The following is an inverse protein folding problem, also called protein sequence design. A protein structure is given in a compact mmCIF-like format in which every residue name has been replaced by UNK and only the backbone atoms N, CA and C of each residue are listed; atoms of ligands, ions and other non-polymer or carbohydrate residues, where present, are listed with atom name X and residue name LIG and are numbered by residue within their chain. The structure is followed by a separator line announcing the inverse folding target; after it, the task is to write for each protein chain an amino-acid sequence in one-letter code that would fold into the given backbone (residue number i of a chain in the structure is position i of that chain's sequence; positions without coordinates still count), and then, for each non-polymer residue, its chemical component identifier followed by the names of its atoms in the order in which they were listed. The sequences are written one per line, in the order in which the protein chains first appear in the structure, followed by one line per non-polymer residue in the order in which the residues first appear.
data_IF_805850134195
#
_entry.id   IF_805850134195
#
_cell.length_a   1.000
_cell.length_b   1.000
_cell.length_c   1.000
_cell.angle_alpha   90.00
_cell.angle_beta   90.00
_cell.angle_gamma   90.00
#
_symmetry.space_group_name_H-M   'P 1'
#
loop_
_entity.id
_entity.type
_entity.pdbx_description
1 polymer ?
#
# COMPACT_ATOMS: atom_id res chain seq x y z
N UNK A 1 -6.12 -1.95 -24.86
CA UNK A 1 -4.83 -3.62 -25.16
C UNK A 1 -3.74 -3.69 -24.48
N UNK A 2 -2.51 -2.91 -24.03
CA UNK A 2 -1.59 -3.38 -23.30
C UNK A 2 -1.49 -4.07 -22.19
N UNK A 3 -2.46 -4.35 -21.59
CA UNK A 3 -2.57 -4.77 -20.17
C UNK A 3 -3.62 -5.85 -20.45
N UNK A 4 -4.08 -6.48 -21.62
CA UNK A 4 -5.02 -7.43 -21.65
C UNK A 4 -4.58 -8.60 -21.46
N UNK A 5 -2.99 -9.16 -21.94
CA UNK A 5 -2.37 -10.55 -21.75
C UNK A 5 -1.57 -10.59 -20.48
N UNK A 6 -1.81 -9.83 -19.34
CA UNK A 6 -0.96 -9.88 -18.28
C UNK A 6 -1.95 -10.57 -17.65
N UNK A 7 -1.02 -11.31 -16.47
CA UNK A 7 -1.24 -12.76 -15.79
C UNK A 7 -2.20 -12.21 -15.08
N UNK A 8 -3.06 -12.85 -14.35
CA UNK A 8 -3.92 -12.58 -12.91
C UNK A 8 -3.06 -11.91 -11.99
N UNK A 9 -2.11 -13.02 -11.51
CA UNK A 9 -1.01 -12.07 -10.47
C UNK A 9 -0.52 -11.42 -10.70
N UNK A 10 -0.18 -10.82 -11.76
CA UNK A 10 0.35 -9.74 -12.49
C UNK A 10 -0.35 -8.34 -12.17
N UNK A 11 -1.69 -8.49 -12.88
CA UNK A 11 -3.04 -7.43 -12.70
C UNK A 11 -3.29 -7.48 -11.47
N UNK A 12 -3.35 -8.39 -9.95
CA UNK A 12 -3.38 -8.10 -8.76
C UNK A 12 -2.57 -7.54 -8.50
N UNK A 13 -1.13 -7.77 -8.22
CA UNK A 13 0.06 -7.01 -7.62
C UNK A 13 -0.24 -5.67 -8.48
N UNK A 14 -0.09 -5.24 -9.32
CA UNK A 14 0.45 -3.94 -9.91
C UNK A 14 -1.28 -3.39 -9.57
N UNK A 15 -2.69 -3.20 -9.57
CA UNK A 15 -3.74 -3.00 -8.72
C UNK A 15 -3.60 -2.50 -7.75
N UNK A 16 -2.88 -3.47 -6.82
CA UNK A 16 -2.88 -3.41 -5.58
C UNK A 16 -1.48 -2.66 -4.86
N UNK A 17 -0.33 -2.13 -5.37
CA UNK A 17 0.30 -1.04 -5.66
C UNK A 17 -0.59 0.23 -6.12
N UNK A 18 -1.18 0.24 -7.24
CA UNK A 18 -2.05 1.36 -7.23
C UNK A 18 -2.85 1.74 -5.89
N UNK A 19 -3.07 0.90 -5.44
CA UNK A 19 -4.01 1.31 -4.30
C UNK A 19 -3.28 1.63 -2.73
N UNK A 20 -2.00 0.95 -2.83
CA UNK A 20 -1.14 1.28 -1.47
C UNK A 20 -0.44 2.68 -1.93
N UNK A 21 -0.02 2.84 -3.35
CA UNK A 21 0.28 4.30 -3.18
C UNK A 21 -0.44 4.89 -3.66
N UNK A 22 -2.28 4.92 -3.59
CA UNK A 22 -3.26 6.29 -3.52
C UNK A 22 -3.66 6.06 -1.63
N UNK A 23 -3.16 4.96 -0.87
CA UNK A 23 -3.85 5.03 0.24
C UNK A 23 -2.80 6.05 1.30
N UNK A 24 -1.25 5.20 1.00
CA UNK A 24 -0.16 5.71 1.52
C UNK A 24 -0.25 7.36 1.25
N UNK A 25 -0.57 7.76 -0.24
CA UNK A 25 0.15 9.14 -0.26
C UNK A 25 -1.08 9.89 0.59
N UNK A 26 -2.70 9.41 0.33
CA UNK A 26 -3.31 10.34 1.34
C UNK A 26 -3.24 10.38 2.78
N UNK A 27 -2.53 8.94 3.56
CA UNK A 27 -2.74 9.08 4.72
C UNK A 27 -1.36 9.63 5.35
N UNK A 28 -0.35 9.71 4.30
CA UNK A 28 1.08 10.70 4.37
C UNK A 28 1.25 11.63 5.92
N UNK A 29 2.61 12.10 6.20
CA UNK A 29 2.82 12.85 6.92
C UNK A 29 2.37 14.34 6.61
N UNK A 30 1.25 15.00 7.06
CA UNK A 30 0.21 16.33 6.75
C UNK A 30 1.63 16.87 6.06
N UNK A 31 1.31 17.80 4.96
CA UNK A 31 2.31 19.04 4.28
C UNK A 31 2.86 19.75 4.90
N UNK A 32 1.82 20.30 6.30
CA UNK A 32 1.94 21.45 7.14
C UNK A 32 2.58 21.02 8.20
N UNK A 33 2.87 19.64 8.50
CA UNK A 33 3.76 19.47 9.56
C UNK A 33 4.90 18.97 9.52
N UNK A 34 5.45 19.00 8.01
CA UNK A 34 7.23 18.40 7.69
C UNK A 34 8.02 19.38 8.80
N UNK A 35 9.15 18.90 8.79
CA UNK A 35 10.10 20.28 8.54
C UNK A 35 10.72 20.84 7.65
N UNK A 36 10.85 22.08 7.75
CA UNK A 36 11.25 22.53 6.84
C UNK A 36 12.78 22.09 6.33
N UNK A 37 12.61 21.78 5.05
CA UNK A 37 14.37 22.18 4.54
C UNK A 37 15.01 23.27 4.98
N UNK A 38 16.03 23.16 5.20
CA UNK A 38 17.46 24.17 5.52
C UNK A 38 17.72 25.09 4.10
N UNK A 39 17.43 24.56 2.79
CA UNK A 39 17.58 25.08 1.89
C UNK A 39 16.49 25.08 0.57
N UNK A 40 16.68 25.99 -0.45
CA UNK A 40 16.22 25.51 -1.60
C UNK A 40 15.85 24.00 -2.14
N UNK A 41 17.53 24.05 -2.39
CA UNK A 41 18.08 22.54 -3.19
C UNK A 41 18.23 21.35 -2.22
N UNK A 42 17.60 21.38 -0.98
CA UNK A 42 17.47 20.31 -0.25
C UNK A 42 15.91 19.94 0.12
N UNK A 43 14.99 20.71 -0.64
CA UNK A 43 14.17 20.35 -0.42
C UNK A 43 13.06 18.87 -1.19
N UNK A 44 12.50 17.96 -0.54
CA UNK A 44 12.22 16.50 -0.56
C UNK A 44 11.59 16.83 -1.80
N UNK A 45 11.69 15.53 -3.15
CA UNK A 45 10.72 15.64 -3.96
C UNK A 45 9.18 15.45 -3.15
N UNK A 46 8.92 15.01 -2.88
CA UNK A 46 7.58 14.61 -1.67
C UNK A 46 7.45 15.53 -1.45
N UNK A 47 5.95 15.77 -1.07
CA UNK A 47 5.69 16.87 0.22
C UNK A 47 4.63 16.40 1.31
N UNK A 48 4.44 15.07 1.55
CA UNK A 48 3.50 14.96 2.22
C UNK A 48 2.09 15.62 1.62
N UNK A 49 1.08 14.49 2.28
CA UNK A 49 -0.35 14.67 1.93
C UNK A 49 -0.63 16.50 1.83
N UNK A 50 -1.55 16.60 0.69
CA UNK A 50 -1.66 17.81 0.57
C UNK A 50 -2.99 18.05 0.10
N UNK A 51 -3.84 19.00 -0.30
CA UNK A 51 -5.13 19.39 -0.80
C UNK A 51 -4.91 18.66 -2.27
N UNK A 52 -3.60 19.35 -3.33
CA UNK A 52 -3.56 18.78 -4.22
C UNK A 52 -3.79 17.25 -4.24
N UNK A 53 -2.63 16.47 -3.82
CA UNK A 53 -2.79 15.40 -3.88
C UNK A 53 -3.88 14.78 -3.32
N UNK A 54 -4.50 14.79 -2.99
CA UNK A 54 -5.56 14.73 -2.12
C UNK A 54 -6.75 14.22 -2.65
N UNK A 55 -7.05 15.33 -3.32
CA UNK A 55 -8.17 15.40 -5.16
C UNK A 55 -7.73 13.79 -5.70
N UNK A 56 -6.60 13.50 -5.96
CA UNK A 56 -6.10 12.50 -7.17
C UNK A 56 -6.16 10.92 -6.57
N UNK A 57 -5.87 10.91 -5.39
CA UNK A 57 -5.31 9.83 -4.27
C UNK A 57 -6.91 9.58 -3.48
N UNK A 58 -7.51 10.04 -3.25
CA UNK A 58 -8.98 9.84 -2.72
C UNK A 58 -9.86 9.27 -4.39
N UNK A 59 -9.87 10.08 -5.45
CA UNK A 59 -10.37 9.16 -6.74
C UNK A 59 -9.89 7.99 -7.26
N UNK A 60 -8.60 7.78 -6.92
CA UNK A 60 -8.05 6.72 -7.29
C UNK A 60 -8.26 5.33 -6.43
N UNK A 61 -8.33 5.45 -4.91
CA UNK A 61 -9.28 4.44 -4.06
C UNK A 61 -10.05 4.11 -4.49
N UNK A 62 -10.95 5.37 -4.63
CA UNK A 62 -12.50 4.97 -5.06
C UNK A 62 -12.68 4.23 -6.42
N UNK A 63 -11.77 4.65 -7.26
CA UNK A 63 -11.79 3.68 -8.62
C UNK A 63 -11.13 2.31 -8.39
N UNK A 64 -9.91 2.24 -7.85
CA UNK A 64 -9.67 0.75 -7.42
C UNK A 64 -10.42 0.13 -6.89
N UNK A 65 -10.86 0.49 -5.81
CA UNK A 65 -11.98 -0.31 -5.12
C UNK A 65 -13.57 -0.66 -6.17
N UNK A 66 -13.96 0.34 -6.78
CA UNK A 66 -15.07 -0.25 -7.52
C UNK A 66 -14.86 -1.19 -8.91
N UNK A 67 -13.16 -0.66 -9.39
CA UNK A 67 -12.89 -1.91 -10.57
C UNK A 67 -12.04 -3.09 -10.44
N UNK A 68 -11.00 -2.82 -9.51
CA UNK A 68 -9.90 -3.91 -9.21
C UNK A 68 -9.98 -5.20 -9.39
N UNK A 69 -11.04 -5.78 -9.10
CA UNK A 69 -12.04 -7.23 -8.59
C UNK A 69 -12.13 -7.59 -10.46
N UNK A 70 -13.23 -6.65 -11.01
CA UNK A 70 -13.25 -6.85 -12.06
C UNK A 70 -12.51 -7.00 -13.34
N UNK A 71 -11.71 -6.24 -13.19
CA UNK A 71 -10.29 -6.25 -13.93
C UNK A 71 -9.82 -7.64 -13.81
N UNK A 72 -9.70 -8.08 -12.98
CA UNK A 72 -8.83 -9.36 -12.63
C UNK A 72 -9.41 -10.93 -12.84
N UNK A 73 -10.74 -10.46 -12.38
CA UNK A 73 -11.58 -11.53 -13.36
C UNK A 73 -12.33 -11.64 -14.46
N UNK A 74 -12.31 -10.58 -14.97
CA UNK A 74 -12.52 -10.92 -16.27
C UNK A 74 -11.42 -9.98 -17.11
N UNK A 75 -10.80 -10.44 -17.93
CA UNK A 75 -9.58 -9.74 -18.91
C UNK A 75 -10.72 -8.86 -19.65
N UNK A 76 -11.34 -9.09 -19.91
CA UNK A 76 -12.78 -8.87 -21.23
C UNK A 76 -12.91 -7.68 -20.51
N UNK A 77 -13.10 -7.55 -19.75
CA UNK A 77 -14.06 -6.29 -18.92
C UNK A 77 -13.23 -4.78 -19.12
N UNK A 78 -13.39 -4.13 -20.36
CA UNK A 78 -12.76 -3.12 -21.31
C UNK A 78 -13.23 -1.93 -20.33
N UNK A 79 -14.37 -1.89 -19.54
CA UNK A 79 -14.39 -0.51 -18.64
C UNK A 79 -14.23 -0.89 -17.31
N UNK A 80 -13.73 -1.95 -16.84
CA UNK A 80 -12.99 -2.21 -15.18
C UNK A 80 -11.09 -1.98 -15.76
N UNK A 81 -10.65 -2.39 -16.96
CA UNK A 81 -9.39 -2.21 -17.11
C UNK A 81 -9.32 -0.77 -17.46
N UNK A 82 -10.30 -0.06 -18.49
CA UNK A 82 -9.71 1.22 -18.68
C UNK A 82 -10.03 2.15 -16.77
N UNK A 83 -10.57 1.90 -16.41
CA UNK A 83 -10.63 2.43 -15.05
C UNK A 83 -9.38 2.19 -14.07
N UNK A 84 -9.30 0.87 -13.89
CA UNK A 84 -7.90 0.46 -13.27
C UNK A 84 -6.39 1.43 -14.43
N UNK A 85 -6.33 1.55 -15.49
CA UNK A 85 -5.34 2.43 -16.15
C UNK A 85 -5.38 4.03 -15.86
N UNK A 86 -6.77 4.46 -15.40
CA UNK A 86 -7.24 5.43 -15.08
C UNK A 86 -6.67 6.29 -13.74
N UNK A 87 -7.11 5.13 -12.71
CA UNK A 87 -6.53 5.01 -11.63
C UNK A 87 -5.23 4.74 -11.05
N UNK A 88 -4.34 4.38 -11.81
CA UNK A 88 -2.88 4.49 -12.35
C UNK A 88 -2.60 5.74 -12.42
N UNK A 89 -2.87 6.72 -13.45
CA UNK A 89 -2.45 8.17 -13.71
C UNK A 89 -2.86 8.56 -12.18
N UNK A 90 -3.80 8.47 -11.82
CA UNK A 90 -4.54 9.65 -11.00
C UNK A 90 -4.07 9.19 -9.69
N UNK A 91 -3.38 7.78 -8.98
CA UNK A 91 -2.51 7.24 -8.44
C UNK A 91 -1.52 8.09 -8.26
N UNK A 92 -0.78 8.14 -9.43
CA UNK A 92 0.41 8.60 -9.94
C UNK A 92 1.03 10.67 -10.20
N UNK A 93 -0.57 10.93 -9.61
CA UNK A 93 -0.44 12.70 -9.83
C UNK A 93 -0.20 12.84 -8.21
N UNK A 94 -1.25 11.78 -7.37
CA UNK A 94 -1.72 11.61 -6.40
C UNK A 94 -0.27 11.70 -4.97
N UNK A 95 0.29 10.88 -5.23
CA UNK A 95 1.64 9.78 -4.52
C UNK A 95 2.73 10.99 -5.42
N UNK A 96 2.97 11.06 -6.86
CA UNK A 96 3.86 12.20 -7.00
C UNK A 96 4.41 13.57 -6.39
N UNK A 97 3.27 14.27 -5.84
CA UNK A 97 3.12 15.02 -4.83
C UNK A 97 3.38 14.68 -3.27
N UNK A 98 2.63 13.92 -2.96
CA UNK A 98 2.48 13.41 -1.63
C UNK A 98 3.94 12.29 -0.83
N UNK A 99 4.08 11.80 -1.93
CA UNK A 99 5.06 10.34 -1.74
C UNK A 99 3.80 9.07 -1.18
N UNK A 100 4.74 8.29 -0.37
CA UNK A 100 4.61 6.88 -0.40
C UNK A 100 5.18 7.08 1.35
N UNK A 101 5.00 5.81 2.23
CA UNK A 101 5.22 5.63 3.40
C UNK A 101 5.59 4.32 3.80
N UNK A 102 5.22 3.90 5.24
CA UNK A 102 6.08 2.46 5.87
C UNK A 102 5.52 1.22 5.22
N UNK A 103 4.59 1.05 4.42
CA UNK A 103 4.18 -0.03 3.12
C UNK A 103 5.51 -0.25 2.09
N UNK A 104 5.60 0.59 1.11
CA UNK A 104 6.36 1.23 0.42
C UNK A 104 7.40 0.64 1.18
N UNK A 105 8.32 1.32 2.31
CA UNK A 105 8.99 1.33 3.15
C UNK A 105 9.81 -0.15 4.08
N UNK A 106 8.92 -0.96 4.03
CA UNK A 106 8.75 -2.35 4.18
C UNK A 106 8.82 -3.27 3.39
N UNK A 107 8.31 -3.58 1.93
CA UNK A 107 8.62 -3.74 0.72
C UNK A 107 9.67 -3.76 0.23
N UNK A 108 10.89 -2.97 0.43
CA UNK A 108 12.24 -2.86 -0.42
C UNK A 108 12.75 -4.61 0.38
N UNK A 109 12.76 -4.62 1.65
CA UNK A 109 13.64 -5.86 2.33
C UNK A 109 12.68 -7.11 2.01
N UNK A 110 11.27 -7.02 1.62
CA UNK A 110 10.57 -8.25 1.46
C UNK A 110 10.79 -8.57 -0.27
N UNK A 111 10.71 -7.96 -1.09
CA UNK A 111 11.23 -8.14 -2.29
C UNK A 111 12.81 -8.58 -2.77
N UNK A 112 13.64 -7.86 -2.10
CA UNK A 112 15.02 -8.14 -2.20
C UNK A 112 15.42 -9.20 -1.59
N UNK A 113 14.64 -9.83 -0.32
CA UNK A 113 14.84 -11.05 0.38
C UNK A 113 14.59 -12.14 -0.04
N UNK A 114 13.99 -12.76 -1.37
CA UNK A 114 12.65 -13.18 -2.08
C UNK A 114 13.77 -14.60 -1.65
N UNK A 115 13.50 -15.26 -2.07
CA UNK A 115 14.26 -17.21 -1.32
C UNK A 115 13.90 -18.17 -2.84
N UNK A 116 12.34 -18.29 -3.16
CA UNK A 116 11.75 -19.33 -3.71
C UNK A 116 10.18 -18.99 -4.57
N UNK A 117 9.90 -18.06 -3.83
CA UNK A 117 8.31 -17.44 -4.40
C UNK A 117 8.16 -17.25 -5.89
N UNK A 118 7.34 -17.70 -6.38
CA UNK A 118 7.13 -17.82 -8.21
C UNK A 118 5.44 -17.58 -8.32
N UNK A 119 5.21 -16.48 -8.73
CA UNK A 119 3.93 -15.38 -8.66
C UNK A 119 2.92 -17.05 -9.28
N UNK A 120 2.14 -17.20 -9.30
CA UNK A 120 1.09 -17.88 -9.81
C UNK A 120 0.83 -17.59 -11.30
N UNK A 121 1.07 -18.95 -12.41
CA UNK A 121 0.65 -18.08 -13.90
C UNK A 121 1.83 -17.18 -14.51
N UNK A 122 2.55 -17.02 -13.85
CA UNK A 122 3.82 -16.40 -14.33
C UNK A 122 5.02 -17.32 -14.43
N UNK A 123 5.49 -16.90 -16.19
CA UNK A 123 6.50 -17.65 -16.54
C UNK A 123 7.68 -16.98 -16.54
N UNK A 124 8.62 -17.19 -15.54
CA UNK A 124 9.88 -16.76 -15.05
C UNK A 124 10.60 -17.95 -14.65
N UNK A 125 12.53 -17.62 -15.14
CA UNK A 125 13.22 -18.63 -14.93
C UNK A 125 13.70 -18.24 -13.22
N UNK A 126 13.26 -17.09 -12.28
CA UNK A 126 14.00 -17.13 -11.54
C UNK A 126 12.52 -16.71 -10.36
N UNK A 127 13.20 -16.75 -8.81
CA UNK A 127 12.22 -16.14 -8.10
C UNK A 127 11.94 -14.77 -7.43
N UNK A 128 10.67 -14.33 -7.82
CA UNK A 128 10.41 -13.36 -7.84
C UNK A 128 9.01 -13.13 -6.69
N UNK A 129 9.42 -11.99 -5.67
CA UNK A 129 8.37 -11.11 -5.43
C UNK A 129 7.70 -10.01 -5.68
N UNK A 130 6.57 -9.98 -6.65
CA UNK A 130 6.14 -8.59 -7.20
C UNK A 130 5.80 -7.40 -6.13
N UNK A 131 6.29 -6.35 -6.69
CA UNK A 131 6.18 -4.99 -6.00
C UNK A 131 4.85 -5.14 -5.28
N UNK A 132 4.04 -5.01 -6.11
CA UNK A 132 2.90 -4.58 -5.32
C UNK A 132 2.37 -5.26 -4.49
N UNK A 133 2.73 -6.60 -3.99
CA UNK A 133 2.57 -7.79 -3.49
C UNK A 133 3.24 -7.46 -2.10
N UNK A 134 4.33 -7.51 -2.36
CA UNK A 134 5.53 -6.72 -1.33
C UNK A 134 4.79 -5.70 -0.48
N UNK A 135 4.06 -4.58 -1.27
CA UNK A 135 3.94 -3.71 -0.54
C UNK A 135 2.42 -3.95 0.33
N UNK A 136 0.95 -4.36 -0.17
CA UNK A 136 0.61 -4.71 0.38
C UNK A 136 0.28 -5.21 1.58
N UNK A 137 0.81 -6.74 1.46
CA UNK A 137 0.96 -7.45 2.62
C UNK A 137 1.48 -6.71 3.74
N UNK A 138 1.96 -5.50 3.90
CA UNK A 138 2.25 -4.87 5.03
C UNK A 138 1.25 -4.04 5.70
N UNK A 139 0.66 -2.76 4.67
CA UNK A 139 -0.77 -2.35 4.37
C UNK A 139 -1.27 -2.48 5.85
N UNK A 140 -1.69 -3.48 5.98
CA UNK A 140 -3.10 -3.26 6.69
C UNK A 140 -2.20 -3.38 8.32
N UNK A 141 -1.32 -3.88 8.71
CA UNK A 141 -0.92 -3.89 9.88
C UNK A 141 -0.31 -2.34 10.57
N UNK A 142 -0.11 -1.87 9.14
CA UNK A 142 0.92 -0.02 9.04
C UNK A 142 -0.64 0.70 9.38
N UNK A 143 -1.38 0.61 8.54
CA UNK A 143 -2.42 1.59 8.74
C UNK A 143 -3.28 1.55 10.04
N UNK A 144 -3.04 -0.23 10.32
CA UNK A 144 -3.48 0.06 12.02
C UNK A 144 -2.70 1.07 13.06
N UNK A 145 -1.43 0.87 13.06
CA UNK A 145 -0.44 1.39 13.74
C UNK A 145 -0.65 3.30 13.58
N UNK A 146 -0.41 3.38 11.78
CA UNK A 146 -0.65 5.00 11.35
C UNK A 146 -1.85 5.64 11.70
N UNK A 147 -3.35 5.12 11.89
CA UNK A 147 -4.88 5.26 12.24
C UNK A 147 -4.38 6.32 13.44
N UNK A 148 -3.90 6.43 14.88
CA UNK A 148 -3.29 7.20 15.68
C UNK A 148 -2.99 8.56 15.25
N UNK A 149 -1.93 8.75 14.36
CA UNK A 149 -1.88 10.08 14.22
C UNK A 149 -3.10 10.87 13.09
N UNK A 150 -4.14 10.60 12.85
CA UNK A 150 -5.13 10.41 12.13
C UNK A 150 -5.95 9.95 11.84
N UNK A 151 -7.02 9.56 12.82
CA UNK A 151 -7.97 8.68 12.85
C UNK A 151 -8.96 8.83 11.24
N UNK A 152 -9.49 10.54 11.61
CA UNK A 152 -10.49 10.81 10.59
C UNK A 152 -10.20 10.53 9.38
N UNK A 153 -8.90 10.52 8.99
CA UNK A 153 -8.25 10.65 7.70
C UNK A 153 -8.23 8.97 7.01
N UNK A 154 -7.88 8.03 8.09
CA UNK A 154 -8.16 6.60 7.80
C UNK A 154 -9.55 6.27 8.18
N UNK A 155 -10.58 6.64 8.32
CA UNK A 155 -11.91 6.21 8.11
C UNK A 155 -12.23 7.31 6.75
N UNK A 156 -11.97 8.14 6.47
CA UNK A 156 -12.47 9.03 5.27
C UNK A 156 -11.50 7.73 3.63
N UNK A 157 -10.33 7.26 4.51
CA UNK A 157 -9.82 6.40 3.65
C UNK A 157 -10.66 4.72 3.40
N UNK A 158 -11.36 4.63 4.60
CA UNK A 158 -11.65 3.39 4.62
C UNK A 158 -12.96 3.33 3.71
N UNK A 159 -14.02 4.38 4.09
CA UNK A 159 -15.20 4.85 3.33
C UNK A 159 -14.90 4.88 2.21
N UNK A 160 -13.78 5.13 1.40
CA UNK A 160 -13.35 5.62 0.12
C UNK A 160 -13.13 4.19 -0.71
N UNK A 161 -13.01 3.21 0.46
CA UNK A 161 -12.91 1.78 -0.26
C UNK A 161 -14.16 0.65 0.01
N UNK A 162 -14.99 1.61 0.53
CA UNK A 162 -16.56 0.82 0.41
C UNK A 162 -16.84 0.62 1.89
N UNK A 163 -16.23 0.76 2.82
CA UNK A 163 -16.15 0.48 4.39
C UNK A 163 -17.82 1.30 4.88
N UNK A 164 -18.82 0.77 5.65
CA UNK A 164 -19.49 1.54 6.49
C UNK A 164 -18.61 2.16 7.29
N UNK A 165 -18.70 3.41 7.43
CA UNK A 165 -17.66 3.99 8.90
C UNK A 165 -19.42 4.96 9.90
N UNK A 166 -20.47 4.48 9.63
CA UNK A 166 -21.26 5.72 10.39
C UNK A 166 -20.89 5.22 11.78
N UNK A 167 -20.91 6.26 12.56
CA UNK A 167 -20.90 6.00 14.07
C UNK A 167 -19.63 5.16 14.52
N UNK A 168 -18.70 5.21 13.91
CA UNK A 168 -17.34 4.56 13.75
C UNK A 168 -16.65 5.30 15.06
N UNK A 169 -15.88 4.95 16.30
CA UNK A 169 -15.52 5.54 17.00
C UNK A 169 -13.73 6.12 16.50
N UNK A 170 -13.19 6.96 17.44
CA UNK A 170 -11.84 7.04 15.92
C UNK A 170 -10.89 6.13 16.60
N UNK A 171 -10.92 5.38 17.54
CA UNK A 171 -9.88 4.42 18.16
C UNK A 171 -10.16 3.12 17.32
N UNK A 172 -10.94 2.78 16.45
CA UNK A 172 -11.81 1.61 15.65
C UNK A 172 -10.98 2.33 14.02
N UNK A 173 -10.86 3.22 13.94
CA UNK A 173 -10.29 3.62 12.73
C UNK A 173 -9.28 3.12 11.87
N UNK A 174 -8.36 2.29 12.61
CA UNK A 174 -6.93 1.80 12.09
C UNK A 174 -7.53 0.38 11.56
N UNK A 175 -8.28 -0.76 12.20
CA UNK A 175 -8.74 -1.79 12.38
C UNK A 175 -10.07 -1.66 11.42
N UNK A 176 -11.32 -0.87 10.99
CA UNK A 176 -11.88 -0.24 10.31
C UNK A 176 -11.23 -0.54 8.53
N UNK A 177 -9.90 0.65 8.38
CA UNK A 177 -9.18 0.58 7.03
C UNK A 177 -8.85 -0.61 7.02
N UNK A 178 -8.03 -1.42 7.92
CA UNK A 178 -7.19 -2.51 7.69
C UNK A 178 -7.97 -4.04 7.42
N UNK A 179 -9.74 -3.87 7.78
CA UNK A 179 -10.46 -5.37 7.58
C UNK A 179 -11.26 -5.09 6.11
N UNK A 180 -11.25 -3.72 5.42
CA UNK A 180 -11.64 -3.09 4.50
C UNK A 180 -10.77 -3.80 3.14
N UNK A 181 -9.26 -3.31 3.52
CA UNK A 181 -8.24 -3.54 2.60
C UNK A 181 -7.99 -5.04 2.50
N UNK A 182 -8.57 -6.05 4.01
CA UNK A 182 -7.97 -7.29 3.76
C UNK A 182 -8.97 -7.65 2.91
N UNK A 183 -10.19 -7.36 3.04
CA UNK A 183 -11.05 -7.99 2.19
C UNK A 183 -11.39 -7.78 1.08
N UNK A 184 -10.41 -6.52 0.36
CA UNK A 184 -10.06 -6.42 -0.99
C UNK A 184 -9.04 -7.45 -1.59
N UNK A 185 -7.97 -7.60 -0.66
CA UNK A 185 -6.67 -8.25 -0.93
C UNK A 185 -7.10 -9.85 -1.49
N UNK A 186 -7.94 -10.53 -0.75
CA UNK A 186 -8.17 -11.63 -0.54
C UNK A 186 -9.32 -12.20 -1.42
N UNK A 187 -10.06 -10.86 -2.07
CA UNK A 187 -10.62 -11.07 -3.42
C UNK A 187 -10.16 -11.15 -4.65
N UNK A 188 -9.18 -10.56 -4.48
CA UNK A 188 -7.63 -10.41 -5.43
C UNK A 188 -7.06 -11.80 -5.69
N UNK A 189 -7.22 -12.92 -5.25
CA UNK A 189 -6.46 -13.96 -4.74
C UNK A 189 -5.06 -14.01 -4.34
N UNK A 190 -4.42 -12.69 -3.78
CA UNK A 190 -3.19 -12.57 -3.35
C UNK A 190 -2.64 -13.05 -2.17
N UNK A 191 -1.42 -13.76 -1.97
CA UNK A 191 -1.25 -14.67 -0.82
C UNK A 191 -1.64 -14.26 0.69
N UNK A 192 -2.10 -14.83 1.57
CA UNK A 192 -2.23 -14.68 2.96
C UNK A 192 -0.95 -14.40 3.85
N UNK A 193 -0.92 -12.80 3.68
CA UNK A 193 0.84 -12.28 4.63
C UNK A 193 1.85 -13.02 3.94
N UNK A 194 2.69 -12.51 4.71
CA UNK A 194 4.36 -12.59 4.58
C UNK A 194 4.48 -14.02 4.50
N UNK A 195 4.05 -14.81 5.18
CA UNK A 195 4.22 -16.37 5.54
C UNK A 195 3.42 -16.96 4.30
N UNK A 196 3.17 -16.64 3.64
CA UNK A 196 2.54 -17.47 2.15
C UNK A 196 2.81 -17.09 1.43
N UNK A 197 4.13 -16.27 1.50
CA UNK A 197 4.97 -15.93 0.25
C UNK A 197 6.48 -16.38 0.72
N UNK A 198 6.81 -17.30 2.07
CA UNK A 198 7.92 -16.94 2.05
C UNK A 198 9.02 -17.15 3.24
N UNK A 199 8.39 -15.90 3.78
CA UNK A 199 9.06 -15.35 5.10
C UNK A 199 8.74 -15.94 6.22
N UNK A 200 9.41 -16.29 7.63
CA UNK A 200 9.25 -16.57 8.72
C UNK A 200 9.47 -15.53 9.79
N UNK A 201 8.88 -15.43 11.19
CA UNK A 201 9.15 -14.78 12.43
C UNK A 201 10.54 -14.68 12.50
N UNK A 202 11.84 -16.04 11.97
CA UNK A 202 13.22 -15.51 12.14
C UNK A 202 13.67 -14.34 10.75
N UNK A 203 12.99 -14.14 10.11
CA UNK A 203 13.36 -13.04 9.22
C UNK A 203 13.27 -11.57 9.13
N UNK A 204 12.57 -11.34 10.47
CA UNK A 204 11.97 -10.05 10.57
C UNK A 204 12.88 -9.02 11.29
N UNK A 205 14.28 -9.61 12.23
CA UNK A 205 15.12 -8.79 11.99
C UNK A 205 16.32 -8.45 11.11
N UNK A 206 16.12 -8.90 10.05
CA UNK A 206 16.38 -8.60 8.58
C UNK A 206 15.58 -8.06 7.83
N UNK A 207 14.61 -8.05 7.71
CA UNK A 207 13.65 -7.39 7.31
C UNK A 207 13.78 -5.58 7.98
N UNK A 208 13.69 -5.67 9.25
CA UNK A 208 13.56 -4.67 9.88
C UNK A 208 14.93 -3.60 9.62
N UNK A 209 16.23 -4.45 9.65
CA UNK A 209 17.90 -3.93 9.03
C UNK A 209 17.41 -3.18 8.00
N UNK A 210 16.70 -4.14 6.41
CA UNK A 210 16.74 -3.51 5.53
C UNK A 210 15.52 -2.28 5.45
N UNK A 211 14.41 -1.98 6.12
CA UNK A 211 14.16 -1.00 6.18
C UNK A 211 14.55 0.22 6.66
N UNK A 212 14.84 0.22 7.97
CA UNK A 212 15.73 1.26 8.50
C UNK A 212 16.33 2.45 7.50
N UNK A 213 17.14 1.83 6.36
CA UNK A 213 17.91 2.99 5.81
C UNK A 213 16.98 3.49 5.26
N UNK A 214 16.02 3.20 4.42
CA UNK A 214 14.56 3.44 3.52
C UNK A 214 14.05 4.74 4.14
N UNK A 215 14.71 5.87 4.67
CA UNK A 215 14.69 7.01 4.88
C UNK A 215 13.43 7.70 4.33
N UNK A 216 13.54 7.84 2.58
CA UNK A 216 12.69 8.51 1.74
C UNK A 216 11.53 8.14 2.34
N UNK A 217 10.95 7.24 2.17
CA UNK A 217 9.66 6.66 2.59
C UNK A 217 9.26 6.31 3.77
N UNK A 218 10.06 6.22 4.50
CA UNK A 218 9.52 5.75 6.09
C UNK A 218 9.42 7.24 6.77
N UNK A 219 10.56 8.60 6.28
CA UNK A 219 9.60 9.90 7.25
C UNK A 219 8.61 10.38 6.51
N UNK A 220 7.80 9.89 5.63
CA UNK A 220 6.20 10.39 5.26
C UNK A 220 5.89 9.73 6.09
N UNK A 221 5.85 8.92 6.81
CA UNK A 221 4.99 8.47 7.78
C UNK A 221 4.15 9.19 8.85
N UNK A 222 2.72 9.49 8.71
CA UNK A 222 2.80 10.32 9.76
C UNK A 222 2.47 10.08 11.19
N UNK A 223 3.41 9.00 11.49
CA UNK A 223 3.26 8.29 12.97
C UNK A 223 4.96 7.89 12.63
N UNK A 224 6.02 8.48 13.64
CA UNK A 224 7.19 7.83 13.03
C UNK A 224 7.17 6.24 14.11
N UNK A 225 7.81 5.18 13.22
CA UNK A 225 8.07 4.36 13.70
C UNK A 225 9.67 3.55 13.81
N UNK A 226 10.07 3.34 15.30
CA UNK A 226 10.94 2.62 15.77
C UNK A 226 11.80 1.27 15.31
N UNK A 227 12.59 0.90 15.41
CA UNK A 227 13.20 -0.42 15.12
C UNK A 227 11.78 -1.63 15.72
N UNK A 228 11.33 -1.53 16.75
CA UNK A 228 10.72 -2.42 17.54
C UNK A 228 9.15 -2.45 17.15
N UNK A 229 8.86 -1.24 16.34
CA UNK A 229 7.23 -0.67 16.02
C UNK A 229 7.23 -1.76 14.24
N UNK A 230 8.77 -1.50 13.69
CA UNK A 230 8.64 -2.15 12.86
C UNK A 230 8.47 -3.74 12.86
N UNK A 231 9.31 -4.56 13.81
CA UNK A 231 9.38 -5.42 14.13
C UNK A 231 8.12 -6.46 14.34
N UNK A 232 7.17 -5.06 14.68
CA UNK A 232 5.71 -5.70 15.19
C UNK A 232 4.96 -5.71 13.97
N UNK A 233 5.17 -4.56 13.05
CA UNK A 233 4.35 -4.81 12.04
C UNK A 233 4.58 -5.69 11.20
N UNK A 234 5.59 -6.14 11.04
CA UNK A 234 6.08 -7.34 10.44
C UNK A 234 5.78 -8.50 11.09
N UNK A 235 5.33 -9.29 12.26
CA UNK A 235 4.89 -10.12 12.69
C UNK A 235 3.61 -9.47 12.43
N UNK A 236 3.35 -8.91 12.61
CA UNK A 236 1.42 -9.01 12.31
C UNK A 236 1.05 -9.05 10.96
N UNK A 237 2.00 -8.69 10.17
CA UNK A 237 2.04 -8.87 8.31
C UNK A 237 2.07 -10.42 8.09
N UNK A 238 2.59 -11.55 9.09
CA UNK A 238 2.74 -12.69 8.69
C UNK A 238 1.57 -13.77 8.01
N UNK A 239 0.42 -13.39 8.50
CA UNK A 239 -1.40 -13.58 8.43
C UNK A 239 -1.82 -12.22 8.42
N UNK A 240 -2.90 -12.43 7.68
CA UNK A 240 -4.04 -11.64 7.34
C UNK A 240 -5.45 -12.02 8.04
N UNK A 241 -5.45 -13.39 7.73
CA UNK A 241 -7.02 -13.75 7.74
C UNK A 241 -7.18 -14.95 7.90
#
# INVERSE_FOLDING_TARGET
ENTRTMPKMIAASSGLDVLSHALESFTALPYNRRVAAESSHKRPAYQGANPVSDIWAAKAIQMVSGYIVRAIQDPEDDEARAQMLQASAFAGIGFGNAGVHLPHGMSYPVSGMVRDYRPEGVSIDHPIIPHGMSVILNAPAVFRFTAQADPARHLEAAALLGADVDGAAPEDAGEILAEALIKLIRQTGTPNGLSAIGFTPADVDKLVEGTLPQQRVTKLSPRPASADDLRQLFLNSMTLW
#
